data_IF_429085686370
#
_entry.id   IF_429085686370
#
_cell.length_a   1.000
_cell.length_b   1.000
_cell.length_c   1.000
_cell.angle_alpha   90.00
_cell.angle_beta   90.00
_cell.angle_gamma   90.00
#
_symmetry.space_group_name_H-M   'P 1'
#
loop_
_entity.id
_entity.type
_entity.pdbx_description
1 polymer ?
#
# COMPACT_ATOMS: atom_id res chain seq x y z
N UNK A 1 16.13 20.57 -14.02
CA UNK A 1 15.02 20.31 -14.60
C UNK A 1 13.84 20.83 -13.64
N UNK A 2 12.80 21.55 -14.45
CA UNK A 2 11.75 21.74 -14.14
C UNK A 2 11.27 20.90 -14.95
N UNK A 3 10.33 19.73 -14.63
CA UNK A 3 9.69 19.02 -15.24
C UNK A 3 8.45 19.78 -14.47
N UNK A 4 7.56 19.47 -15.61
CA UNK A 4 6.11 20.14 -16.17
C UNK A 4 4.77 19.08 -15.44
N UNK A 5 3.90 19.37 -14.25
CA UNK A 5 3.23 18.35 -13.91
C UNK A 5 2.10 18.41 -15.04
N UNK A 6 2.16 18.98 -15.78
CA UNK A 6 0.45 19.05 -16.83
C UNK A 6 1.01 18.07 -18.09
N UNK A 7 2.34 17.43 -17.95
CA UNK A 7 2.32 16.46 -19.15
C UNK A 7 2.47 15.34 -18.62
N UNK A 8 2.55 15.07 -17.42
CA UNK A 8 2.44 13.35 -16.57
C UNK A 8 1.09 13.33 -16.62
N UNK A 9 0.07 14.05 -16.52
CA UNK A 9 -1.36 13.97 -16.23
C UNK A 9 -1.81 13.51 -17.96
N UNK A 10 -1.55 13.98 -18.90
CA UNK A 10 -2.18 13.78 -20.28
C UNK A 10 -1.88 12.35 -20.75
N UNK A 11 -0.50 11.79 -20.13
CA UNK A 11 -0.08 9.96 -20.76
C UNK A 11 -1.38 9.52 -19.78
N UNK A 12 -1.94 9.66 -18.82
CA UNK A 12 -3.04 8.90 -18.02
C UNK A 12 -4.58 9.11 -18.49
N UNK A 13 -4.84 9.77 -19.51
CA UNK A 13 -6.14 9.81 -19.69
C UNK A 13 -6.27 8.85 -21.01
N UNK A 14 -5.04 8.20 -21.52
CA UNK A 14 -5.65 7.98 -22.95
C UNK A 14 -5.94 6.14 -22.16
N UNK A 15 -5.82 5.25 -21.32
CA UNK A 15 -6.17 3.92 -20.86
C UNK A 15 -7.88 4.53 -19.95
N UNK A 16 -8.61 3.77 -20.43
CA UNK A 16 -10.25 3.92 -19.84
C UNK A 16 -10.11 2.59 -18.05
N UNK A 17 -9.39 3.07 -17.33
CA UNK A 17 -9.69 2.88 -16.27
C UNK A 17 -10.20 3.52 -15.56
N UNK A 18 -11.52 3.43 -14.65
CA UNK A 18 -12.25 4.28 -13.69
C UNK A 18 -11.38 4.71 -12.87
N UNK A 19 -10.92 6.23 -12.77
CA UNK A 19 -9.68 6.88 -11.73
C UNK A 19 -10.79 6.63 -10.51
N UNK A 20 -10.51 6.42 -9.32
CA UNK A 20 -10.95 5.58 -8.54
C UNK A 20 -10.61 7.02 -7.28
N UNK A 21 -9.80 8.11 -8.00
CA UNK A 21 -9.19 9.13 -7.03
C UNK A 21 -9.27 10.57 -8.16
N UNK A 22 -10.43 11.22 -7.44
CA UNK A 22 -10.61 12.64 -8.08
C UNK A 22 -9.34 13.16 -8.69
N UNK A 23 -9.88 14.00 -10.44
CA UNK A 23 -8.65 13.92 -11.41
C UNK A 23 -8.14 15.67 -11.04
N UNK A 24 -8.67 16.54 -10.12
CA UNK A 24 -8.24 17.68 -9.53
C UNK A 24 -6.74 17.55 -9.56
N UNK A 25 -5.90 18.75 -9.93
CA UNK A 25 -4.56 18.95 -9.93
C UNK A 25 -4.99 20.08 -8.80
N UNK A 26 -5.20 19.65 -7.32
CA UNK A 26 -5.31 20.42 -6.62
C UNK A 26 -3.53 20.13 -5.66
N UNK A 27 -3.21 20.95 -5.15
CA UNK A 27 -1.90 20.68 -4.58
C UNK A 27 -2.18 20.50 -2.87
N UNK A 28 -2.28 19.25 -3.12
CA UNK A 28 -2.17 18.39 -2.23
C UNK A 28 -1.72 18.89 -0.68
N UNK A 29 -2.36 19.14 0.43
CA UNK A 29 -1.59 19.88 1.41
C UNK A 29 -0.79 18.56 1.93
N UNK A 30 -1.18 17.96 2.28
CA UNK A 30 -0.54 16.68 3.27
C UNK A 30 0.10 15.96 2.37
N UNK A 31 1.34 15.93 3.04
CA UNK A 31 2.22 14.67 2.23
C UNK A 31 2.59 13.64 3.40
N UNK A 32 2.41 12.60 3.08
CA UNK A 32 2.15 11.13 3.81
C UNK A 32 3.32 9.94 4.01
N UNK A 33 4.21 9.82 4.50
CA UNK A 33 5.59 9.25 3.88
C UNK A 33 5.02 7.63 5.27
N UNK A 34 4.94 6.91 4.23
CA UNK A 34 4.63 5.34 4.33
C UNK A 34 5.78 4.03 4.69
N UNK A 35 6.23 4.55 5.95
CA UNK A 35 7.59 3.45 5.78
C UNK A 35 7.45 1.66 6.15
N UNK A 36 7.36 1.09 4.88
CA UNK A 36 7.45 -0.06 4.74
C UNK A 36 8.30 -1.05 4.98
N UNK A 37 8.71 -2.31 5.47
CA UNK A 37 9.53 -3.80 5.30
C UNK A 37 8.50 -4.43 4.64
N UNK A 38 8.97 -5.32 3.16
CA UNK A 38 8.35 -5.70 2.07
C UNK A 38 7.85 -7.20 2.78
N UNK A 39 8.41 -7.89 3.18
CA UNK A 39 8.53 -9.20 4.20
C UNK A 39 7.64 -8.78 6.01
N UNK A 40 7.08 -7.59 5.94
CA UNK A 40 6.63 -7.57 7.22
C UNK A 40 4.67 -7.95 6.82
N UNK A 41 3.98 -9.25 7.79
CA UNK A 41 3.19 -8.64 7.81
C UNK A 41 2.44 -7.44 7.93
N UNK A 42 3.27 -6.73 9.04
CA UNK A 42 2.28 -5.46 9.80
C UNK A 42 2.43 -4.64 8.41
N UNK A 43 3.27 -4.49 8.21
CA UNK A 43 3.47 -3.63 6.86
C UNK A 43 2.35 -3.71 5.95
N UNK A 44 2.02 -5.09 5.37
CA UNK A 44 1.15 -5.59 4.24
C UNK A 44 -0.31 -4.75 5.55
N UNK A 45 -0.61 -4.87 6.80
CA UNK A 45 -1.72 -5.10 7.21
C UNK A 45 -2.20 -3.20 7.42
N UNK A 46 -1.18 -2.44 6.85
CA UNK A 46 -1.58 -1.04 6.81
C UNK A 46 -1.98 -0.92 5.88
N UNK A 47 -2.22 -1.70 4.17
CA UNK A 47 -2.34 -1.31 2.94
C UNK A 47 -4.37 -1.30 2.94
N UNK A 48 -4.82 -1.56 4.19
CA UNK A 48 -6.34 -0.98 3.48
C UNK A 48 -6.51 -0.04 4.25
N UNK A 49 -5.76 0.57 5.45
CA UNK A 49 -6.24 1.69 5.88
C UNK A 49 -5.13 2.69 4.97
N UNK A 50 -4.26 2.70 4.48
CA UNK A 50 -4.19 3.52 2.83
C UNK A 50 -4.83 3.76 2.00
N UNK A 51 -5.52 2.51 1.72
CA UNK A 51 -6.36 2.77 0.15
C UNK A 51 -7.80 3.13 0.81
N UNK A 52 -7.92 3.17 2.20
CA UNK A 52 -9.01 3.91 2.30
C UNK A 52 -9.15 5.32 2.56
N UNK A 53 -8.15 5.34 2.93
CA UNK A 53 -7.27 7.10 3.47
C UNK A 53 -7.75 7.96 2.34
N UNK A 54 -6.68 7.22 0.90
CA UNK A 54 -6.57 7.86 -0.19
C UNK A 54 -8.31 7.87 -1.31
N UNK A 55 -9.16 7.01 -0.62
CA UNK A 55 -10.41 6.95 -1.12
C UNK A 55 -10.83 7.91 -0.51
N UNK A 56 -11.14 8.14 0.87
CA UNK A 56 -12.18 9.04 1.73
C UNK A 56 -11.53 10.50 1.58
N UNK A 57 -10.07 10.10 1.06
CA UNK A 57 -9.47 11.88 1.81
C UNK A 57 -8.28 11.85 0.66
N UNK A 58 -8.00 11.48 -0.38
CA UNK A 58 -7.03 11.81 -1.34
C UNK A 58 -6.75 12.83 -1.89
N UNK A 59 -7.83 14.07 -2.18
CA UNK A 59 -7.89 14.78 -2.65
C UNK A 59 -6.67 16.23 -1.52
N UNK A 60 -6.81 15.53 0.22
CA UNK A 60 -5.84 16.36 0.79
C UNK A 60 -4.80 15.56 1.04
N UNK A 61 -4.38 14.52 0.00
CA UNK A 61 -3.40 13.27 0.74
C UNK A 61 -1.83 12.94 -0.11
N UNK A 62 -0.78 13.52 -0.50
CA UNK A 62 0.14 12.40 -1.41
C UNK A 62 0.82 11.61 -0.58
N UNK A 63 0.63 10.54 -1.23
CA UNK A 63 1.64 9.34 -0.57
C UNK A 63 3.20 9.08 -1.08
N UNK A 64 3.89 8.86 0.21
CA UNK A 64 5.62 8.34 -0.55
C UNK A 64 5.89 7.51 0.71
N UNK A 65 5.41 5.92 -0.23
CA UNK A 65 6.32 4.66 0.19
C UNK A 65 7.77 4.96 0.33
N UNK A 66 8.16 5.16 1.35
CA UNK A 66 9.81 4.35 1.73
C UNK A 66 9.88 3.25 1.83
N UNK A 67 10.69 2.59 1.22
CA UNK A 67 10.73 0.87 1.29
C UNK A 67 12.36 0.86 2.72
N UNK A 68 12.05 0.43 3.65
CA UNK A 68 13.03 0.04 4.62
C UNK A 68 13.27 -1.47 4.96
N UNK A 69 13.35 -2.11 4.12
CA UNK A 69 13.68 -3.87 4.51
C UNK A 69 14.73 -3.79 5.75
N UNK A 70 15.34 -3.29 6.10
CA UNK A 70 16.28 -3.76 7.42
C UNK A 70 15.68 -3.21 8.87
N UNK A 71 14.94 -2.25 8.70
CA UNK A 71 13.69 -1.71 9.79
C UNK A 71 13.27 -3.37 10.22
N UNK A 72 13.38 -3.69 11.82
CA UNK A 72 12.66 -5.17 12.40
C UNK A 72 11.31 -4.71 12.25
N UNK A 73 10.55 -5.65 12.09
CA UNK A 73 8.76 -5.33 12.61
C UNK A 73 8.56 -5.54 13.70
N UNK A 74 7.73 -4.52 14.13
CA UNK A 74 6.72 -5.03 15.35
C UNK A 74 6.42 -5.84 15.70
N UNK A 75 6.88 -6.81 15.92
CA UNK A 75 6.20 -8.07 16.37
C UNK A 75 5.19 -7.96 16.81
N UNK A 76 3.72 -8.73 16.46
CA UNK A 76 2.24 -8.16 17.13
C UNK A 76 2.30 -8.86 18.56
N UNK A 77 3.68 -9.37 19.14
CA UNK A 77 3.97 -10.16 20.30
C UNK A 77 4.54 -9.41 21.13
N UNK A 78 5.14 -8.36 20.59
CA UNK A 78 6.08 -7.30 20.94
C UNK A 78 5.28 -5.83 21.49
N UNK A 79 3.98 -5.51 21.58
CA UNK A 79 3.52 -4.51 21.99
C UNK A 79 2.81 -4.72 23.18
N UNK A 80 4.12 -4.70 23.75
CA UNK A 80 3.57 -4.42 25.66
C UNK A 80 2.47 -3.04 25.42
N UNK A 81 1.89 -3.06 26.20
CA UNK A 81 0.53 -2.02 26.26
C UNK A 81 1.51 -0.74 27.11
N UNK A 82 1.99 -0.06 25.73
CA UNK A 82 3.16 1.19 26.50
C UNK A 82 2.04 2.20 27.11
N UNK A 83 2.08 2.09 28.29
CA UNK A 83 1.41 2.94 29.49
C UNK A 83 -0.19 3.21 29.39
N UNK A 84 -0.76 2.81 30.12
CA UNK A 84 -2.24 2.33 30.57
C UNK A 84 -2.78 3.75 30.36
N UNK A 85 -2.05 4.43 29.88
CA UNK A 85 -2.65 6.22 29.55
C UNK A 85 -2.28 6.94 28.42
N UNK A 86 -1.95 6.26 27.42
CA UNK A 86 -2.40 6.62 26.15
C UNK A 86 -3.55 6.08 25.58
N UNK A 87 -4.75 6.85 25.57
CA UNK A 87 -6.10 6.38 24.92
C UNK A 87 -5.82 6.05 23.80
N UNK A 88 -4.59 6.06 22.70
CA UNK A 88 -4.63 5.85 22.04
C UNK A 88 -3.58 4.37 21.28
N UNK A 89 -3.59 3.95 22.54
CA UNK A 89 -2.62 2.57 22.72
C UNK A 89 -3.34 1.51 22.37
N UNK A 90 -4.89 1.27 21.61
CA UNK A 90 -5.67 0.30 21.56
C UNK A 90 -5.29 -0.44 20.20
N UNK A 91 -4.54 -1.50 20.07
CA UNK A 91 -4.42 -2.11 18.44
C UNK A 91 -5.86 -2.61 18.23
N UNK A 92 -6.56 -2.70 17.45
CA UNK A 92 -7.33 -3.40 16.68
C UNK A 92 -6.85 -4.84 17.31
N UNK A 93 -7.82 -5.43 17.77
CA UNK A 93 -7.85 -7.08 18.23
C UNK A 93 -7.55 -7.60 16.84
N UNK A 94 -6.67 -8.45 16.08
CA UNK A 94 -6.44 -9.16 14.94
C UNK A 94 -7.13 -8.36 13.58
N UNK A 95 -5.67 -7.26 13.45
CA UNK A 95 -5.93 -6.40 12.17
C UNK A 95 -4.96 -7.37 10.95
N UNK A 96 -4.31 -8.31 11.62
CA UNK A 96 -3.46 -9.15 10.05
C UNK A 96 -4.34 -9.41 8.88
N UNK A 97 -4.41 -8.51 8.09
CA UNK A 97 -4.36 -9.60 6.83
C UNK A 97 -3.75 -10.74 6.38
N UNK A 98 -4.74 -11.31 6.47
CA UNK A 98 -4.21 -13.28 5.98
C UNK A 98 -2.55 -13.38 5.82
N UNK A 99 -2.22 -13.59 6.99
CA UNK A 99 -0.61 -13.77 6.66
C UNK A 99 -0.51 -15.60 7.02
N UNK A 100 -0.41 -16.32 6.14
CA UNK A 100 0.08 -17.88 7.19
C UNK A 100 1.10 -17.74 7.97
N UNK A 101 0.86 -18.16 9.44
CA UNK A 101 1.94 -18.16 10.56
C UNK A 101 2.95 -18.97 9.74
N UNK A 102 3.24 -19.24 8.79
CA UNK A 102 4.49 -20.73 8.38
C UNK A 102 5.26 -19.73 7.30
N UNK A 103 5.12 -18.25 7.23
CA UNK A 103 6.02 -17.53 6.57
C UNK A 103 7.62 -17.83 7.01
N UNK A 104 7.41 -17.69 8.01
CA UNK A 104 9.03 -17.94 8.48
C UNK A 104 9.98 -18.87 8.39
N UNK A 105 8.93 -20.67 8.26
CA UNK A 105 9.21 -21.39 7.68
C UNK A 105 9.36 -21.79 6.71
N UNK A 106 8.59 -21.29 5.74
CA UNK A 106 8.63 -21.45 4.45
C UNK A 106 10.04 -20.64 3.33
N UNK A 107 10.11 -19.67 4.36
CA UNK A 107 11.14 -18.60 3.59
C UNK A 107 11.93 -18.37 4.43
N UNK A 108 12.60 -19.09 5.07
CA UNK A 108 13.44 -18.56 6.19
C UNK A 108 14.79 -17.61 6.11
N UNK A 109 15.24 -17.02 4.86
CA UNK A 109 16.09 -16.34 4.29
C UNK A 109 16.20 -15.66 2.86
N UNK A 110 14.80 -15.30 2.16
CA UNK A 110 14.29 -14.02 1.24
C UNK A 110 15.24 -12.70 1.70
N UNK A 111 16.69 -12.37 0.72
CA UNK A 111 16.96 -11.24 0.59
C UNK A 111 16.43 -10.10 -0.03
N UNK A 112 16.15 -9.13 0.99
CA UNK A 112 14.87 -7.98 0.53
C UNK A 112 15.45 -6.94 -0.31
N UNK A 113 16.89 -7.23 -0.59
CA UNK A 113 17.97 -6.19 -1.63
C UNK A 113 17.07 -5.81 -3.46
N UNK A 114 16.90 -7.12 -3.67
CA UNK A 114 16.25 -7.21 -5.01
C UNK A 114 15.61 -6.50 -5.44
N UNK A 115 14.22 -7.31 -4.83
CA UNK A 115 12.97 -6.52 -4.42
C UNK A 115 12.78 -5.00 -4.08
N UNK A 116 13.57 -4.80 -3.29
CA UNK A 116 13.63 -2.96 -2.92
C UNK A 116 14.38 -2.12 -4.27
N UNK A 117 15.47 -3.12 -4.95
CA UNK A 117 15.91 -2.36 -6.09
C UNK A 117 14.85 -2.44 -7.13
N UNK A 118 13.81 -3.32 -7.67
CA UNK A 118 13.28 -3.71 -8.48
C UNK A 118 11.97 -2.51 -8.18
N UNK A 119 11.48 -2.09 -6.88
CA UNK A 119 10.67 -1.48 -6.49
C UNK A 119 11.10 0.33 -7.25
N UNK A 120 12.44 0.50 -6.52
CA UNK A 120 12.96 1.66 -7.37
C UNK A 120 13.00 1.60 -8.57
N UNK A 121 13.46 0.92 -9.77
CA UNK A 121 13.36 0.68 -10.86
C UNK A 121 12.37 0.82 -11.54
N UNK A 122 11.17 0.39 -10.86
CA UNK A 122 9.80 0.80 -11.57
C UNK A 122 9.48 2.06 -10.78
N UNK A 123 9.42 2.64 -9.76
CA UNK A 123 9.34 3.90 -9.78
C UNK A 123 10.58 5.23 -10.84
N UNK A 124 11.03 4.79 -10.94
CA UNK A 124 11.98 5.52 -12.24
C UNK A 124 10.94 5.64 -13.91
N UNK A 125 9.96 4.71 -13.91
CA UNK A 125 8.96 4.74 -14.95
C UNK A 125 7.64 5.12 -14.66
N UNK A 126 7.86 6.08 -13.30
CA UNK A 126 6.79 6.98 -12.69
C UNK A 126 6.13 6.64 -11.20
N UNK A 127 5.52 7.21 -10.39
CA UNK A 127 5.22 7.30 -8.91
C UNK A 127 4.01 6.14 -8.52
N UNK A 128 3.10 6.13 -9.79
CA UNK A 128 1.88 5.34 -9.72
C UNK A 128 2.40 3.86 -10.71
N UNK A 129 3.32 3.90 -11.46
CA UNK A 129 3.92 2.66 -11.83
C UNK A 129 4.47 1.82 -10.38
N UNK A 130 5.61 2.30 -9.80
CA UNK A 130 6.20 1.89 -9.05
C UNK A 130 5.17 1.67 -7.43
N UNK A 131 4.16 2.33 -7.43
CA UNK A 131 2.95 1.58 -6.48
C UNK A 131 2.26 0.42 -6.78
N UNK A 132 2.14 0.86 -8.37
CA UNK A 132 1.22 -0.39 -8.62
C UNK A 132 2.32 -2.20 -8.54
N UNK A 133 3.77 -1.59 -9.04
CA UNK A 133 4.30 -2.75 -8.61
C UNK A 133 4.75 -3.10 -7.37
N UNK A 134 4.95 -2.07 -6.40
CA UNK A 134 5.13 -2.20 -4.89
C UNK A 134 3.86 -3.22 -4.61
N UNK A 135 2.44 -3.10 -5.12
CA UNK A 135 1.23 -3.65 -4.31
C UNK A 135 1.55 -5.49 -5.04
N UNK A 136 1.95 -5.26 -6.63
CA UNK A 136 1.98 -6.89 -7.30
C UNK A 136 3.22 -7.46 -6.40
N UNK A 137 4.02 -6.94 -6.31
CA UNK A 137 5.14 -7.71 -5.14
C UNK A 137 4.88 -8.37 -3.91
N UNK A 138 4.13 -7.39 -3.31
CA UNK A 138 3.30 -7.85 -2.15
C UNK A 138 2.30 -9.04 -1.88
N UNK A 139 1.36 -8.89 -2.96
CA UNK A 139 0.59 -9.91 -3.51
C UNK A 139 1.23 -10.76 -3.61
N UNK A 140 2.48 -10.97 -5.10
CA UNK A 140 2.76 -12.67 -5.03
C UNK A 140 3.57 -13.29 -3.61
N UNK A 141 4.21 -12.38 -2.63
CA UNK A 141 5.05 -12.58 -1.64
C UNK A 141 3.59 -13.28 -0.63
N UNK A 142 2.51 -12.22 -0.38
CA UNK A 142 1.25 -12.66 0.62
C UNK A 142 0.21 -13.39 0.33
N UNK A 143 0.07 -13.40 -1.14
CA UNK A 143 -1.41 -13.99 -1.27
C UNK A 143 -0.72 -15.50 -2.07
N UNK A 144 0.15 -15.77 -3.05
CA UNK A 144 0.96 -16.41 -4.19
C UNK A 144 2.34 -16.91 -3.31
N UNK A 145 2.31 -17.27 -1.94
CA UNK A 145 3.30 -17.31 -1.45
C UNK A 145 5.28 -17.64 -2.25
N UNK A 146 5.26 -16.78 -3.44
CA UNK A 146 6.56 -16.96 -4.31
C UNK A 146 7.81 -15.97 -3.73
N UNK A 147 8.86 -16.83 -4.04
CA UNK A 147 9.76 -15.95 -3.59
C UNK A 147 10.22 -14.41 -4.24
N UNK A 148 9.84 -13.25 -3.92
CA UNK A 148 10.39 -12.13 -4.62
C UNK A 148 11.35 -11.96 -4.49
N UNK A 149 12.85 -12.47 -4.18
CA UNK A 149 14.11 -12.71 -4.40
C UNK A 149 14.34 -12.78 -5.52
N UNK A 150 13.21 -13.83 -6.33
CA UNK A 150 13.46 -14.29 -7.79
C UNK A 150 13.43 -13.64 -8.80
N UNK A 151 14.13 -13.09 -9.76
CA UNK A 151 14.19 -12.01 -10.91
C UNK A 151 13.14 -12.37 -11.93
N UNK A 152 12.60 -13.65 -12.48
CA UNK A 152 11.77 -14.36 -13.47
C UNK A 152 10.46 -13.84 -12.32
N UNK A 153 10.19 -13.59 -11.04
CA UNK A 153 8.87 -13.70 -10.41
C UNK A 153 8.64 -11.88 -10.43
N UNK A 154 10.02 -10.96 -10.09
CA UNK A 154 10.24 -9.79 -10.22
C UNK A 154 9.37 -9.14 -11.72
N UNK A 155 9.97 -10.00 -12.73
CA UNK A 155 9.99 -9.00 -14.03
C UNK A 155 8.39 -9.63 -14.28
N UNK A 156 7.88 -10.67 -14.26
CA UNK A 156 6.39 -10.84 -14.11
C UNK A 156 5.26 -10.16 -13.41
N UNK A 157 6.10 -9.54 -12.17
CA UNK A 157 5.37 -8.48 -11.36
C UNK A 157 5.23 -6.94 -12.35
N UNK A 158 6.33 -6.80 -12.98
CA UNK A 158 6.46 -5.85 -14.14
C UNK A 158 5.31 -5.90 -15.25
N UNK A 159 5.84 -7.02 -15.91
CA UNK A 159 4.54 -7.14 -16.94
C UNK A 159 3.21 -6.96 -16.50
N UNK A 160 2.82 -7.71 -15.31
CA UNK A 160 1.66 -7.41 -14.65
C UNK A 160 0.54 -6.30 -14.81
N UNK A 161 1.74 -5.36 -14.29
CA UNK A 161 1.69 -3.77 -14.34
C UNK A 161 1.72 -2.96 -15.13
N UNK A 162 1.93 -3.65 -16.20
CA UNK A 162 2.49 -2.73 -17.78
C UNK A 162 3.85 -1.94 -17.74
N UNK A 163 4.93 -1.97 -17.13
CA UNK A 163 6.25 -1.47 -17.17
C UNK A 163 6.42 -1.68 -18.58
N UNK A 164 7.58 -0.78 -19.04
CA UNK A 164 8.73 -0.77 -20.24
C UNK A 164 9.47 -2.52 -19.49
N UNK A 165 9.64 -3.15 -20.05
CA UNK A 165 10.71 -4.63 -19.50
C UNK A 165 12.12 -4.32 -19.60
N UNK A 166 12.33 -3.49 -20.89
CA UNK A 166 13.64 -3.25 -21.55
C UNK A 166 14.06 -2.24 -20.20
N UNK A 167 13.77 -0.91 -20.20
CA UNK A 167 14.23 -0.56 -19.19
C UNK A 167 13.80 -1.04 -17.82
N UNK A 168 13.24 -1.69 -17.04
CA UNK A 168 12.91 -2.22 -15.84
C UNK A 168 14.16 -3.26 -15.71
N UNK A 169 14.50 -4.15 -16.74
CA UNK A 169 15.82 -4.88 -16.36
C UNK A 169 17.22 -3.69 -16.24
N UNK A 170 17.13 -2.94 -17.07
CA UNK A 170 18.29 -2.33 -16.75
C UNK A 170 18.23 -1.30 -15.65
N UNK A 171 17.21 -0.77 -15.31
CA UNK A 171 17.45 -0.42 -14.22
C UNK A 171 17.30 -0.94 -12.90
N UNK A 172 16.93 -2.22 -13.07
CA UNK A 172 16.83 -2.57 -11.82
C UNK A 172 18.33 -3.28 -11.51
N UNK A 173 19.67 -3.25 -11.76
CA UNK A 173 20.67 -3.12 -11.81
C UNK A 173 21.17 -1.78 -11.64
N UNK A 174 21.00 -0.95 -12.22
CA UNK A 174 21.03 0.41 -12.22
C UNK A 174 22.06 0.87 -10.70
N UNK A 175 22.93 1.84 -11.17
CA UNK A 175 23.18 2.84 -9.89
C UNK A 175 22.08 3.61 -9.73
N UNK A 176 21.38 3.80 -10.03
CA UNK A 176 20.15 4.89 -10.11
C UNK A 176 19.02 4.52 -9.09
N UNK A 177 19.10 3.40 -9.35
CA UNK A 177 18.05 2.10 -8.22
C UNK A 177 18.66 2.61 -7.27
N UNK A 178 19.92 1.70 -6.64
CA UNK A 178 20.41 1.86 -6.13
C UNK A 178 20.68 2.73 -4.91
N UNK A 179 21.16 3.95 -5.60
CA UNK A 179 20.87 5.00 -4.69
C UNK A 179 19.57 5.69 -4.26
N UNK A 180 18.21 5.61 -5.28
CA UNK A 180 17.01 5.17 -4.97
C UNK A 180 16.94 5.16 -3.74
N UNK A 181 17.04 3.66 -3.25
CA UNK A 181 16.70 2.96 -2.09
C UNK A 181 18.05 3.63 -0.90
N UNK A 182 18.57 4.08 -1.02
CA UNK A 182 19.66 4.40 -0.40
C UNK A 182 19.19 5.47 0.10
N UNK A 183 18.63 6.55 -0.63
CA UNK A 183 17.93 7.54 -0.31
C UNK A 183 16.55 7.28 1.11
N UNK A 184 15.69 6.54 0.49
CA UNK A 184 14.96 5.66 1.71
C UNK A 184 15.41 5.41 2.90
N UNK A 185 16.51 4.58 3.38
CA UNK A 185 17.32 4.54 4.33
C UNK A 185 17.57 5.44 4.86
N UNK A 186 18.30 6.60 3.86
CA UNK A 186 18.97 7.82 4.39
C UNK A 186 17.35 8.44 5.34
N UNK A 187 16.77 8.90 4.61
CA UNK A 187 15.18 9.24 4.78
C UNK A 187 14.47 8.49 6.10
N UNK A 188 14.79 6.93 6.03
CA UNK A 188 14.20 6.68 7.88
C UNK A 188 15.64 6.96 8.61
N UNK A 189 16.69 7.14 8.75
CA UNK A 189 17.38 7.43 9.27
C UNK A 189 17.07 8.92 9.55
N UNK A 190 17.01 9.85 9.20
CA UNK A 190 16.86 11.17 9.21
C UNK A 190 15.76 11.16 10.38
N UNK A 191 14.44 10.67 9.81
CA UNK A 191 13.00 10.77 10.50
C UNK A 191 13.21 10.09 11.57
N UNK A 192 14.21 9.06 11.79
CA UNK A 192 14.24 8.62 13.30
C UNK A 192 13.02 7.47 13.22
N UNK A 193 13.09 6.33 12.27
CA UNK A 193 12.00 5.46 11.85
C UNK A 193 12.69 4.48 12.01
N UNK A 194 12.55 3.81 13.57
CA UNK A 194 13.64 2.56 14.20
C UNK A 194 12.65 1.03 13.70
N UNK A 195 11.06 1.16 13.29
CA UNK A 195 10.27 0.23 13.32
C UNK A 195 9.43 0.71 12.15
N UNK A 196 8.82 -0.53 11.64
CA UNK A 196 7.70 -1.09 10.13
C UNK A 196 6.67 -1.47 10.70
N UNK A 197 5.34 -1.28 10.40
CA UNK A 197 5.10 0.29 9.72
C UNK A 197 5.68 1.12 10.55
N UNK A 198 5.41 2.63 9.90
CA UNK A 198 5.42 3.74 10.49
C UNK A 198 4.85 4.57 9.20
N UNK A 199 4.22 5.47 10.05
CA UNK A 199 3.20 6.74 9.19
C UNK A 199 3.61 7.99 9.78
N UNK A 200 4.36 8.93 8.76
CA UNK A 200 4.39 10.47 9.23
C UNK A 200 3.87 11.22 8.31
N UNK A 201 3.35 12.29 8.98
CA UNK A 201 2.09 13.38 8.41
C UNK A 201 3.22 14.71 8.12
N UNK A 202 2.76 15.72 7.33
CA UNK A 202 3.53 16.64 6.96
C UNK A 202 2.33 17.64 6.24
N UNK A 203 2.12 18.49 7.03
CA UNK A 203 2.04 19.84 6.03
C UNK A 203 2.71 20.48 5.31
N UNK A 204 2.75 20.87 3.77
CA UNK A 204 3.85 21.25 3.15
C UNK A 204 3.43 22.85 3.22
N UNK A 205 2.73 23.26 3.53
CA UNK A 205 2.62 24.46 4.02
C UNK A 205 2.65 25.42 5.51
N UNK A 206 3.61 24.52 6.30
CA UNK A 206 3.50 24.91 7.66
C UNK A 206 4.78 24.45 7.71
N UNK A 207 5.54 25.48 8.77
CA UNK A 207 6.82 24.97 9.40
C UNK A 207 6.48 23.87 10.22
N UNK A 208 5.50 23.65 10.57
CA UNK A 208 5.24 22.61 12.00
C UNK A 208 5.74 20.87 11.62
N UNK A 209 6.46 20.56 12.58
CA UNK A 209 6.70 19.25 12.88
C UNK A 209 6.29 18.32 12.39
N UNK A 210 6.58 17.12 11.38
CA UNK A 210 5.39 15.97 11.39
C UNK A 210 4.88 15.26 12.61
N UNK A 211 3.76 14.64 12.51
CA UNK A 211 3.18 13.67 13.37
C UNK A 211 3.17 12.25 13.09
N UNK A 212 4.15 11.47 13.78
CA UNK A 212 4.96 10.35 13.44
C UNK A 212 3.63 9.29 14.46
N UNK A 213 2.98 8.33 13.61
CA UNK A 213 2.60 6.75 14.04
C UNK A 213 3.57 5.83 13.78
N UNK A 214 4.02 4.86 14.45
CA UNK A 214 4.58 3.74 14.91
C UNK A 214 3.60 2.61 15.35
N UNK A 215 3.70 1.88 14.08
CA UNK A 215 3.09 0.46 14.43
C UNK A 215 1.41 0.52 13.40
N UNK A 216 0.57 -0.18 13.46
CA UNK A 216 -1.00 -0.24 13.24
C UNK A 216 -1.74 0.35 14.16
N UNK A 217 -2.97 1.23 14.18
CA UNK A 217 -3.31 1.83 14.78
C UNK A 217 -4.89 2.00 13.88
N UNK A 218 -6.33 2.14 14.65
CA UNK A 218 -7.76 2.38 14.51
C UNK A 218 -7.80 3.01 13.30
N UNK A 219 -8.45 3.13 11.87
CA UNK A 219 -8.95 4.41 10.83
C UNK A 219 -9.00 5.36 11.63
N UNK A 220 -9.77 5.45 12.47
CA UNK A 220 -10.39 6.48 13.17
C UNK A 220 -8.93 7.38 13.79
N UNK A 221 -8.22 6.89 13.90
CA UNK A 221 -6.75 7.88 14.28
C UNK A 221 -6.07 8.51 13.30
N UNK A 222 -5.76 7.70 12.03
CA UNK A 222 -5.49 8.07 10.63
C UNK A 222 -6.10 9.25 10.36
N UNK A 223 -7.72 9.63 10.45
CA UNK A 223 -8.03 10.72 10.09
C UNK A 223 -7.95 11.92 11.06
N UNK A 224 -7.89 11.07 12.63
CA UNK A 224 -7.99 12.31 13.34
C UNK A 224 -6.46 13.11 13.21
N UNK A 225 -5.39 12.31 13.07
CA UNK A 225 -4.05 13.19 12.44
C UNK A 225 -4.18 13.70 11.43
N UNK A 226 -4.82 13.17 10.34
CA UNK A 226 -4.92 14.15 9.22
C UNK A 226 -5.38 15.30 9.60
N UNK A 227 -6.58 15.29 10.40
CA UNK A 227 -7.31 16.88 10.96
C UNK A 227 -6.38 17.33 11.74
N UNK A 228 -5.73 16.95 12.24
CA UNK A 228 -4.71 17.62 13.51
C UNK A 228 -3.80 18.55 12.44
N UNK A 229 -3.52 18.00 11.25
CA UNK A 229 -2.38 18.12 10.81
C UNK A 229 -2.77 19.12 9.46
N UNK A 230 -4.05 18.71 8.98
CA UNK A 230 -4.81 20.28 7.90
C UNK A 230 -5.40 21.16 8.98
N UNK A 231 -5.10 21.50 10.19
CA UNK A 231 -5.42 22.27 10.99
C UNK A 231 -7.31 22.25 10.81
N UNK A 232 -8.21 21.66 9.87
CA UNK A 232 -9.37 21.46 9.83
C UNK A 232 -9.91 20.14 9.62
N UNK A 233 -11.25 20.02 10.24
CA UNK A 233 -11.94 19.09 9.53
C UNK A 233 -12.07 18.59 7.86
N UNK A 234 -11.35 17.43 7.80
CA UNK A 234 -11.30 16.95 6.51
C UNK A 234 -12.83 16.12 6.10
N UNK A 235 -13.49 16.97 5.07
CA UNK A 235 -14.68 15.85 4.47
C UNK A 235 -14.62 14.65 3.51
N UNK A 236 -14.88 13.78 3.57
CA UNK A 236 -14.32 12.18 2.63
C UNK A 236 -15.57 12.50 1.69
N UNK A 237 -14.92 11.93 0.29
CA UNK A 237 -15.48 11.67 -0.41
C UNK A 237 -16.21 10.62 -0.11
N UNK A 238 -17.31 10.18 -1.36
CA UNK A 238 -18.01 9.02 -1.39
C UNK A 238 -17.39 8.10 -1.83
N UNK A 239 -17.41 6.47 -1.67
CA UNK A 239 -16.46 5.38 -1.77
C UNK A 239 -16.96 4.34 -2.98
N UNK A 240 -16.25 4.18 -3.85
CA UNK A 240 -16.73 3.77 -5.52
C UNK A 240 -17.63 2.47 -4.57
N UNK A 241 -18.37 1.99 -5.92
CA UNK A 241 -18.95 0.85 -5.39
C UNK A 241 -18.27 -0.59 -5.49
N UNK A 242 -18.54 -1.30 -5.17
CA UNK A 242 -17.95 -2.47 -5.11
C UNK A 242 -16.51 -3.17 -6.40
N UNK A 243 -17.62 -3.52 -7.35
CA UNK A 243 -17.42 -2.90 -8.35
C UNK A 243 -16.22 -2.94 -9.32
N UNK A 244 -16.32 -1.48 -9.05
CA UNK A 244 -15.48 -0.55 -9.30
C UNK A 244 -14.22 -0.72 -8.45
N UNK A 245 -14.30 -0.82 -7.02
CA UNK A 245 -12.82 -0.57 -6.57
C UNK A 245 -11.97 -2.06 -6.49
N UNK A 246 -13.05 -3.27 -6.84
CA UNK A 246 -12.41 -4.70 -7.43
C UNK A 246 -12.04 -4.70 -8.63
N UNK A 247 -12.67 -4.07 -9.46
CA UNK A 247 -11.85 -3.77 -11.43
C UNK A 247 -10.86 -2.82 -11.20
N UNK A 248 -10.69 -2.18 -9.86
CA UNK A 248 -9.00 -1.36 -10.39
C UNK A 248 -8.03 -1.97 -9.38
N UNK A 249 -8.63 -2.68 -8.01
CA UNK A 249 -7.76 -3.52 -7.62
C UNK A 249 -6.61 -4.66 -7.81
N UNK A 250 -8.03 -5.27 -8.49
CA UNK A 250 -8.10 -6.71 -9.08
C UNK A 250 -8.00 -7.98 -8.13
N UNK A 251 -6.73 -7.98 -7.04
CA UNK A 251 -6.98 -8.95 -6.35
C UNK A 251 -6.97 -8.20 -5.33
N UNK A 252 -8.24 -8.31 -3.81
CA UNK A 252 -8.04 -8.04 -2.72
C UNK A 252 -8.85 -9.16 -1.26
N UNK A 253 -8.25 -9.05 -0.59
CA UNK A 253 -8.15 -10.20 0.51
C UNK A 253 -9.53 -9.47 0.83
N UNK A 254 -10.22 -10.51 1.37
CA UNK A 254 -11.54 -10.47 2.28
C UNK A 254 -11.57 -9.53 3.68
N UNK A 255 -10.80 -9.39 4.52
CA UNK A 255 -10.55 -8.72 4.95
C UNK A 255 -10.14 -7.06 5.00
N UNK A 256 -9.09 -6.77 3.77
CA UNK A 256 -9.33 -5.73 2.85
C UNK A 256 -10.37 -4.80 2.12
N UNK A 257 -11.49 -5.54 2.09
CA UNK A 257 -12.85 -5.04 1.34
C UNK A 257 -13.67 -4.94 2.45
N UNK A 258 -13.65 -5.62 3.80
CA UNK A 258 -13.93 -5.09 5.17
C UNK A 258 -13.84 -4.35 5.70
N UNK A 259 -12.13 -3.71 6.03
CA UNK A 259 -12.26 -2.56 6.51
C UNK A 259 -12.28 -1.23 5.49
N UNK A 260 -12.40 -1.47 3.92
CA UNK A 260 -12.60 -0.19 3.05
C UNK A 260 -14.22 0.13 3.00
N UNK A 261 -14.83 -0.48 3.00
CA UNK A 261 -16.23 -0.34 2.90
C UNK A 261 -16.69 -0.23 4.50
N UNK A 262 -16.10 -0.34 5.22
CA UNK A 262 -16.62 -0.37 6.90
C UNK A 262 -17.68 -1.57 6.74
N UNK A 263 -17.44 -2.93 6.57
CA UNK A 263 -18.25 -3.91 6.33
C UNK A 263 -18.11 -5.18 7.12
N UNK A 264 -18.76 -6.24 8.28
CA UNK A 264 -18.49 -6.99 9.01
C UNK A 264 -17.82 -7.51 7.88
N UNK A 265 -17.03 -8.88 8.32
CA UNK A 265 -16.70 -10.14 7.93
C UNK A 265 -18.16 -10.99 7.20
N UNK A 266 -19.02 -10.92 7.67
CA UNK A 266 -19.97 -11.63 7.37
C UNK A 266 -20.49 -10.60 6.33
N UNK A 267 -21.00 -9.88 6.27
CA UNK A 267 -21.75 -8.67 5.10
C UNK A 267 -20.76 -8.89 3.78
N UNK A 268 -19.51 -8.58 3.95
CA UNK A 268 -18.39 -8.68 2.89
C UNK A 268 -18.13 -10.40 2.42
N UNK A 269 -18.91 -10.98 2.91
CA UNK A 269 -18.58 -12.88 2.39
C UNK A 269 -20.28 -12.65 1.88
N UNK A 270 -21.53 -11.96 2.09
CA UNK A 270 -22.21 -12.26 1.49
C UNK A 270 -22.30 -11.47 0.29
N UNK A 271 -21.87 -10.08 0.49
CA UNK A 271 -21.42 -9.46 -1.12
C UNK A 271 -20.84 -9.76 -1.96
N UNK A 272 -19.72 -10.41 -1.34
CA UNK A 272 -18.79 -11.19 -2.43
C UNK A 272 -18.87 -12.46 -2.99
N UNK A 273 -19.94 -12.85 -2.26
CA UNK A 273 -20.83 -14.22 -3.11
C UNK A 273 -21.79 -14.62 -3.89
N UNK A 274 -22.89 -13.05 -3.39
CA UNK A 274 -23.41 -12.02 -4.95
C UNK A 274 -22.62 -12.13 -6.27
N UNK A 275 -21.38 -11.41 -5.86
CA UNK A 275 -20.49 -10.95 -7.35
C UNK A 275 -19.90 -12.26 -7.66
N UNK A 276 -19.40 -13.36 -6.77
CA UNK A 276 -19.29 -14.35 -7.58
C UNK A 276 -19.96 -15.65 -8.49
N UNK A 277 -21.46 -15.57 -7.61
CA UNK A 277 -22.71 -15.65 -8.50
C UNK A 277 -22.79 -15.41 -9.84
N UNK A 278 -22.73 -14.14 -9.90
CA UNK A 278 -22.69 -13.07 -11.16
C UNK A 278 -21.34 -12.99 -12.02
N UNK A 279 -20.18 -14.18 -11.60
CA UNK A 279 -19.31 -14.36 -12.20
C UNK A 279 -18.29 -13.40 -12.76
N UNK A 280 -18.36 -12.52 -11.79
CA UNK A 280 -17.66 -11.37 -11.94
C UNK A 280 -15.93 -11.03 -11.06
N UNK A 281 -16.43 -11.99 -9.92
CA UNK A 281 -15.34 -12.70 -9.04
C UNK A 281 -15.16 -13.68 -9.10
N UNK A 282 -13.45 -14.64 -8.54
CA UNK A 282 -12.86 -15.59 -8.41
C UNK A 282 -12.88 -15.51 -6.96
N UNK A 283 -13.05 -16.93 -5.75
CA UNK A 283 -12.22 -17.15 -4.93
C UNK A 283 -11.05 -17.74 -4.13
N UNK A 284 -10.18 -17.42 -3.97
CA UNK A 284 -8.70 -17.87 -3.74
C UNK A 284 -9.24 -18.30 -1.89
N UNK A 285 -9.07 -19.27 -1.80
CA UNK A 285 -8.93 -19.35 -0.34
C UNK A 285 -7.85 -19.60 0.13
N UNK A 286 -7.04 -19.33 1.56
CA UNK A 286 -5.91 -19.33 1.88
C UNK A 286 -6.25 -19.71 3.68
N UNK A 287 -4.96 -20.74 3.60
CA UNK A 287 -5.24 -20.86 5.27
C UNK A 287 -5.95 -20.50 6.53
N UNK A 288 -5.93 -19.08 6.27
CA UNK A 288 -6.28 -18.14 7.59
C UNK A 288 -6.89 -16.88 6.44
N UNK A 289 -7.76 -17.41 5.89
CA UNK A 289 -8.94 -16.58 5.18
C UNK A 289 -8.68 -16.68 3.68
N UNK A 290 -9.22 -15.31 2.52
CA UNK A 290 -9.47 -15.93 1.25
C UNK A 290 -9.37 -14.14 0.87
N UNK A 291 -8.64 -14.08 -0.80
CA UNK A 291 -8.44 -12.82 -1.55
C UNK A 291 -9.53 -13.29 -2.25
N UNK A 292 -10.06 -12.21 -3.14
CA UNK A 292 -10.58 -12.48 -4.35
C UNK A 292 -9.93 -11.68 -5.46
N UNK A 293 -10.27 -12.05 -6.91
CA UNK A 293 -9.77 -11.51 -7.97
C UNK A 293 -11.14 -11.36 -9.20
N UNK A 294 -11.21 -10.36 -9.49
CA UNK A 294 -11.50 -9.63 -10.47
C UNK A 294 -11.22 -10.07 -11.93
N UNK A 295 -13.11 -11.12 -12.24
CA UNK A 295 -12.60 -11.70 -13.13
C UNK A 295 -13.69 -10.96 -14.82
N UNK A 296 -14.13 -9.77 -14.06
CA UNK A 296 -15.58 -9.33 -14.72
C UNK A 296 -15.06 -9.00 -16.00
N UNK A 297 -15.91 -9.20 -17.37
CA UNK A 297 -15.59 -8.50 -18.78
C UNK A 297 -14.70 -7.75 -18.70
N UNK A 298 -13.72 -8.60 -19.65
CA UNK A 298 -12.25 -7.90 -20.10
C UNK A 298 -13.49 -7.76 -21.55
N UNK A 299 -13.71 -6.56 -22.05
CA UNK A 299 -14.31 -6.02 -23.30
C UNK A 299 -13.45 -6.49 -24.17
N UNK A 300 -14.45 -7.49 -25.01
CA UNK A 300 -13.72 -8.28 -26.15
C UNK A 300 -14.33 -7.01 -27.29
#
# INVERSE_FOLDING_TARGET
MHWNQSELLRSYQSNTSTNLYPPHVVQKPIEMYVFINLLCPASWSLEPYIKKLLIEYGEYITIRPIINSHLHHISTESISPRSMNDPWSVLPEKSTIVCDNDFGNTFPKISPWLPSFAIKAAELQGKNAGRHFLRKVQEQFFFQKENIADEDILIACAEDVALDIDEFKKDLYSNHSKKAYQCDLQISKEMGVEHTPTVVFFNKYTDEQGIRLSGLYSYDIYVHILSKVLQTQPTPIAKPNIEEFLSYYKIVANKEIAIVFDWSLSQTATEMKKLQLKQKVRNHALAHGSYWEYIGEENS
#
